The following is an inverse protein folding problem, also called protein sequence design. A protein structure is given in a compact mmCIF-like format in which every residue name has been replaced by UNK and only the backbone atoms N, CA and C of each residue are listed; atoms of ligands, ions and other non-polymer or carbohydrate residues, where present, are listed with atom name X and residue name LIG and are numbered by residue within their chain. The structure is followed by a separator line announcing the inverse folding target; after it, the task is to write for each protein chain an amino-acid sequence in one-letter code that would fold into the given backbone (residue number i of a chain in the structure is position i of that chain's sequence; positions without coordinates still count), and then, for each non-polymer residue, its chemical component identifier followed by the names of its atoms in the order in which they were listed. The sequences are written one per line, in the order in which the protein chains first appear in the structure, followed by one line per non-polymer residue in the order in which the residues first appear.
data_IF_238705728528
#
_entry.id   IF_238705728528
#
_cell.length_a   1.000
_cell.length_b   1.000
_cell.length_c   1.000
_cell.angle_alpha   90.00
_cell.angle_beta   90.00
_cell.angle_gamma   90.00
#
_symmetry.space_group_name_H-M   'P 1'
#
loop_
_entity.id
_entity.type
_entity.pdbx_description
1 polymer ?
#
# COMPACT_ATOMS: atom_id res chain seq x y z
N UNK A 1 -19.30 31.17 -46.67
CA UNK A 1 -19.20 31.04 -45.68
C UNK A 1 -19.92 29.97 -45.10
N UNK A 2 -19.92 28.91 -45.42
CA UNK A 2 -20.28 27.32 -45.13
C UNK A 2 -20.62 27.32 -44.04
N UNK A 3 -22.22 26.83 -43.61
CA UNK A 3 -22.69 26.33 -42.34
C UNK A 3 -22.15 25.30 -42.21
N UNK A 4 -21.21 25.35 -41.43
CA UNK A 4 -20.58 24.32 -40.56
C UNK A 4 -21.89 23.25 -39.85
N UNK A 5 -21.81 21.77 -40.45
CA UNK A 5 -23.14 21.37 -39.69
C UNK A 5 -23.13 20.99 -38.27
N UNK A 6 -23.81 20.71 -37.52
CA UNK A 6 -24.11 20.26 -36.19
C UNK A 6 -22.97 19.11 -35.69
N UNK A 7 -22.77 17.98 -36.49
CA UNK A 7 -22.13 17.40 -36.83
C UNK A 7 -20.51 17.75 -36.89
N UNK A 8 -20.01 18.62 -37.54
CA UNK A 8 -18.95 19.03 -37.83
C UNK A 8 -18.67 20.07 -36.72
N UNK A 9 -19.04 20.63 -36.37
CA UNK A 9 -18.78 21.81 -34.96
C UNK A 9 -18.78 20.45 -33.31
N UNK A 10 -19.63 19.56 -33.29
CA UNK A 10 -18.99 18.61 -32.54
C UNK A 10 -18.21 17.99 -32.68
N UNK A 11 -17.55 17.15 -33.51
CA UNK A 11 -16.55 16.90 -34.19
C UNK A 11 -15.13 17.47 -33.99
N UNK A 12 -15.36 18.77 -33.17
CA UNK A 12 -14.02 20.15 -33.22
C UNK A 12 -13.95 19.86 -31.54
N UNK A 13 -15.02 19.39 -30.62
CA UNK A 13 -15.15 20.31 -29.48
C UNK A 13 -13.47 19.38 -28.33
N UNK A 14 -13.07 18.17 -28.97
CA UNK A 14 -12.06 17.12 -28.21
C UNK A 14 -10.61 17.99 -28.44
N UNK A 15 -10.76 18.63 -30.08
CA UNK A 15 -9.43 19.25 -30.41
C UNK A 15 -9.33 20.97 -29.95
N UNK A 16 -10.40 21.50 -29.46
CA UNK A 16 -10.47 22.80 -29.01
C UNK A 16 -10.45 22.90 -27.14
N UNK A 17 -10.61 21.79 -26.78
CA UNK A 17 -10.16 22.19 -25.31
C UNK A 17 -9.39 23.05 -24.38
N UNK A 18 -8.06 23.39 -25.15
CA UNK A 18 -7.34 24.33 -25.28
C UNK A 18 -7.74 25.86 -25.30
N UNK A 19 -8.81 26.21 -26.03
CA UNK A 19 -9.17 27.08 -26.56
C UNK A 19 -10.63 27.40 -26.32
N UNK A 20 -10.68 27.80 -25.10
CA UNK A 20 -11.87 28.27 -24.46
C UNK A 20 -12.63 29.23 -25.60
N UNK A 21 -12.18 30.49 -26.34
CA UNK A 21 -12.76 31.07 -27.49
C UNK A 21 -13.31 30.40 -28.52
N UNK A 22 -12.72 29.73 -29.16
CA UNK A 22 -13.03 28.26 -30.23
C UNK A 22 -14.81 27.89 -29.51
N UNK A 23 -13.85 26.53 -28.41
CA UNK A 23 -14.82 26.15 -27.89
C UNK A 23 -16.27 27.25 -27.55
N UNK A 24 -16.38 27.83 -26.90
CA UNK A 24 -17.62 29.00 -26.67
C UNK A 24 -18.54 29.37 -28.24
N UNK A 25 -17.33 29.36 -29.25
CA UNK A 25 -18.47 29.57 -30.42
C UNK A 25 -18.95 28.67 -30.98
N UNK A 26 -17.65 27.09 -31.09
CA UNK A 26 -19.14 25.42 -31.53
C UNK A 26 -20.04 25.43 -30.54
N UNK A 27 -20.14 26.08 -29.18
CA UNK A 27 -20.87 25.35 -28.36
C UNK A 27 -22.37 26.58 -29.17
N UNK A 28 -22.21 27.96 -29.17
CA UNK A 28 -22.92 28.68 -29.49
C UNK A 28 -23.39 28.27 -31.37
N UNK A 29 -22.74 28.00 -31.71
CA UNK A 29 -23.35 26.95 -32.75
C UNK A 29 -23.97 26.02 -32.68
N UNK A 30 -24.21 25.20 -31.69
CA UNK A 30 -25.01 24.16 -31.21
C UNK A 30 -24.18 23.11 -31.40
N UNK A 31 -22.85 22.47 -31.31
CA UNK A 31 -22.36 21.61 -30.43
C UNK A 31 -22.83 21.51 -29.35
N UNK A 32 -22.99 19.79 -28.76
CA UNK A 32 -23.50 19.26 -27.33
C UNK A 32 -22.02 19.12 -26.25
N UNK A 33 -22.23 20.35 -25.39
CA UNK A 33 -21.26 20.39 -24.38
C UNK A 33 -21.26 19.12 -23.98
N UNK A 34 -22.03 17.58 -23.92
CA UNK A 34 -22.30 16.89 -23.34
C UNK A 34 -21.35 15.45 -24.07
N UNK A 35 -20.85 16.09 -25.32
CA UNK A 35 -20.40 14.77 -26.22
C UNK A 35 -18.67 15.32 -25.69
N UNK A 36 -18.46 16.13 -25.01
CA UNK A 36 -17.24 16.53 -24.17
C UNK A 36 -16.62 14.92 -23.41
N UNK A 37 -15.74 14.64 -23.04
CA UNK A 37 -15.64 13.53 -22.30
C UNK A 37 -14.79 14.29 -20.87
N UNK A 38 -15.37 14.54 -19.80
CA UNK A 38 -15.41 15.25 -18.61
C UNK A 38 -13.72 14.91 -17.82
N UNK A 39 -13.26 13.72 -18.33
CA UNK A 39 -12.01 13.14 -18.01
C UNK A 39 -10.92 14.36 -18.81
N UNK A 40 -11.03 14.83 -19.86
CA UNK A 40 -10.19 15.38 -20.29
C UNK A 40 -10.50 17.49 -20.03
N UNK A 41 -10.99 17.50 -19.01
CA UNK A 41 -11.56 18.69 -18.37
C UNK A 41 -10.67 19.08 -17.46
N UNK A 42 -9.65 19.58 -17.77
CA UNK A 42 -8.45 20.10 -16.73
C UNK A 42 -7.92 21.46 -16.04
N UNK A 43 -9.29 22.49 -16.36
CA UNK A 43 -9.64 23.57 -16.46
C UNK A 43 -10.80 24.13 -15.32
N UNK A 44 -10.34 24.80 -14.79
CA UNK A 44 -11.96 25.35 -13.87
C UNK A 44 -12.50 26.26 -14.79
N UNK A 45 -12.45 26.75 -16.08
CA UNK A 45 -12.66 28.00 -16.59
C UNK A 45 -13.54 27.38 -17.77
N UNK A 46 -13.00 25.90 -17.95
CA UNK A 46 -13.15 25.20 -18.99
C UNK A 46 -14.69 24.06 -18.50
N UNK A 47 -14.80 24.02 -17.14
CA UNK A 47 -15.87 23.10 -16.50
C UNK A 47 -16.60 24.45 -16.31
N UNK A 48 -16.56 25.84 -15.97
CA UNK A 48 -17.53 26.68 -15.78
C UNK A 48 -18.10 27.19 -17.28
N UNK A 49 -17.75 26.93 -18.27
CA UNK A 49 -17.98 27.14 -20.05
C UNK A 49 -19.06 26.14 -20.13
N UNK A 50 -18.40 24.72 -19.60
CA UNK A 50 -19.71 23.62 -20.34
C UNK A 50 -20.53 23.66 -19.02
N UNK A 51 -20.70 24.05 -18.01
CA UNK A 51 -21.61 23.99 -17.47
C UNK A 51 -22.93 25.35 -17.63
N UNK A 52 -22.48 26.19 -18.45
CA UNK A 52 -23.05 27.83 -18.68
C UNK A 52 -23.71 26.97 -20.32
N UNK A 53 -23.06 25.82 -20.38
CA UNK A 53 -24.19 25.58 -21.90
C UNK A 53 -24.85 24.01 -21.39
N UNK A 54 -24.96 24.03 -20.11
CA UNK A 54 -25.95 22.75 -20.22
C UNK A 54 -25.26 21.88 -19.62
N UNK A 55 -23.68 21.36 -19.55
CA UNK A 55 -22.69 20.47 -19.23
C UNK A 55 -23.90 19.38 -18.16
N UNK A 56 -24.14 18.10 -18.14
CA UNK A 56 -24.71 17.13 -17.25
C UNK A 56 -24.01 16.92 -16.24
N UNK A 57 -23.38 17.49 -15.32
CA UNK A 57 -22.55 16.92 -14.69
C UNK A 57 -22.72 15.50 -13.40
N UNK A 58 -24.28 15.63 -13.09
CA UNK A 58 -25.25 14.71 -11.98
C UNK A 58 -24.58 13.09 -13.25
N UNK A 59 -24.51 12.97 -14.48
CA UNK A 59 -23.95 11.67 -15.04
C UNK A 59 -22.58 11.29 -14.80
N UNK A 60 -21.34 12.00 -14.93
CA UNK A 60 -20.35 11.92 -15.08
C UNK A 60 -19.21 12.79 -14.38
N UNK A 61 -19.88 13.95 -13.45
CA UNK A 61 -18.96 14.74 -12.32
C UNK A 61 -18.30 14.03 -11.63
N UNK A 62 -18.64 12.98 -11.16
CA UNK A 62 -17.38 12.06 -9.79
C UNK A 62 -16.21 11.52 -10.77
N UNK A 63 -16.40 11.42 -11.77
CA UNK A 63 -14.66 10.95 -12.51
C UNK A 63 -13.76 11.96 -12.20
N UNK A 64 -14.04 13.43 -12.35
CA UNK A 64 -13.31 14.68 -12.10
C UNK A 64 -13.03 15.26 -10.59
N UNK A 65 -14.14 14.47 -9.85
CA UNK A 65 -14.19 15.09 -8.05
C UNK A 65 -12.73 15.35 -7.95
N UNK A 66 -11.78 14.39 -7.29
CA UNK A 66 -10.96 14.35 -6.80
C UNK A 66 -9.74 15.23 -7.71
N UNK A 67 -9.95 15.90 -9.05
CA UNK A 67 -8.93 16.57 -9.72
C UNK A 67 -9.19 18.20 -9.18
N UNK A 68 -10.49 18.38 -8.69
CA UNK A 68 -11.12 19.96 -7.83
C UNK A 68 -10.48 20.15 -7.06
N UNK A 69 -10.12 19.07 -5.81
CA UNK A 69 -9.92 18.77 -4.03
C UNK A 69 -8.95 20.09 -3.55
N UNK A 70 -8.33 20.77 -4.92
CA UNK A 70 -7.93 22.01 -4.12
C UNK A 70 -8.54 23.16 -4.80
N UNK A 71 -9.74 22.90 -5.26
CA UNK A 71 -10.31 24.37 -5.65
C UNK A 71 -12.36 24.21 -5.20
N UNK A 72 -11.98 24.90 -3.96
CA UNK A 72 -13.41 24.65 -3.17
C UNK A 72 -14.54 25.12 -3.72
N UNK A 73 -14.48 26.15 -4.56
CA UNK A 73 -15.41 26.60 -5.40
C UNK A 73 -16.15 25.69 -6.19
N UNK A 74 -15.19 25.37 -7.17
CA UNK A 74 -16.08 24.26 -8.20
C UNK A 74 -15.90 22.85 -7.82
N UNK A 75 -15.73 22.65 -6.13
CA UNK A 75 -16.60 21.43 -6.01
C UNK A 75 -17.71 22.16 -5.18
N UNK A 76 -17.67 23.30 -4.50
CA UNK A 76 -19.26 23.20 -4.60
C UNK A 76 -20.52 22.97 -5.77
N UNK A 77 -19.74 24.13 -6.44
CA UNK A 77 -20.57 24.44 -7.73
C UNK A 77 -20.81 22.74 -8.36
N UNK A 78 -19.82 22.09 -8.73
CA UNK A 78 -20.10 20.44 -8.65
C UNK A 78 -21.38 20.10 -8.05
N UNK A 79 -20.99 19.67 -6.65
CA UNK A 79 -21.95 19.18 -5.82
C UNK A 79 -23.20 19.67 -5.44
N UNK A 80 -23.39 21.16 -6.06
CA UNK A 80 -25.35 21.92 -5.93
C UNK A 80 -25.16 21.81 -7.39
N UNK A 81 -24.42 21.27 -8.33
CA UNK A 81 -25.12 20.67 -9.58
C UNK A 81 -25.35 19.58 -9.58
N UNK A 82 -25.39 18.74 -8.50
CA UNK A 82 -26.19 17.14 -8.23
C UNK A 82 -24.94 15.91 -9.02
N UNK A 83 -23.36 16.36 -8.82
CA UNK A 83 -23.15 15.21 -8.42
C UNK A 83 -22.71 14.34 -6.96
N UNK A 84 -23.20 13.23 -7.41
CA UNK A 84 -23.06 11.81 -6.45
C UNK A 84 -21.55 11.92 -5.74
N UNK A 85 -20.87 12.60 -5.08
CA UNK A 85 -20.13 12.22 -3.76
C UNK A 85 -19.89 10.70 -3.30
N UNK A 86 -20.91 9.86 -3.72
CA UNK A 86 -20.89 8.55 -3.06
C UNK A 86 -20.35 7.45 -4.50
N UNK A 87 -20.45 8.26 -5.61
CA UNK A 87 -19.99 7.26 -6.53
C UNK A 87 -18.93 7.56 -7.11
N UNK A 88 -17.72 6.55 -7.36
CA UNK A 88 -16.63 6.50 -7.36
C UNK A 88 -16.21 5.82 -8.80
N UNK A 89 -15.24 6.12 -9.14
CA UNK A 89 -14.32 5.72 -10.54
C UNK A 89 -13.65 4.59 -10.24
N UNK A 90 -14.23 3.35 -10.22
CA UNK A 90 -13.56 2.21 -10.04
C UNK A 90 -12.39 1.72 -11.21
N UNK A 91 -12.00 2.50 -12.05
CA UNK A 91 -10.96 1.82 -12.86
C UNK A 91 -9.51 2.82 -12.43
N UNK A 92 -9.49 3.41 -11.90
CA UNK A 92 -8.23 4.33 -11.52
C UNK A 92 -7.91 4.31 -10.42
N UNK A 93 -6.65 4.88 -10.17
CA UNK A 93 -6.09 5.45 -9.02
C UNK A 93 -6.43 6.69 -8.61
N UNK A 94 -6.42 6.59 -6.77
CA UNK A 94 -6.16 7.79 -6.36
C UNK A 94 -5.63 9.34 -7.31
N UNK A 95 -4.36 9.10 -8.12
CA UNK A 95 -3.83 10.19 -8.94
C UNK A 95 -4.12 10.02 -10.04
N UNK A 96 -4.90 9.25 -10.54
CA UNK A 96 -5.86 9.33 -11.71
C UNK A 96 -5.32 8.21 -12.96
N UNK A 97 -4.27 7.49 -12.21
CA UNK A 97 -3.77 6.35 -13.28
C UNK A 97 -5.12 5.18 -13.40
N UNK A 98 -4.73 4.68 -14.74
CA UNK A 98 -5.72 3.65 -14.92
C UNK A 98 -4.88 2.23 -14.13
N UNK A 99 -6.16 1.59 -13.82
CA UNK A 99 -5.73 0.23 -13.41
C UNK A 99 -5.33 -0.55 -14.21
N UNK A 100 -5.15 -2.10 -14.01
CA UNK A 100 -4.37 -3.14 -14.75
C UNK A 100 -6.57 -3.96 -14.85
N UNK A 101 -6.03 -4.64 -15.81
CA UNK A 101 -7.81 -5.17 -16.15
C UNK A 101 -7.88 -6.12 -14.79
N UNK A 102 -9.33 -6.08 -14.85
CA UNK A 102 -9.49 -6.77 -13.12
C UNK A 102 -9.32 -5.88 -11.95
N UNK A 103 -8.54 -5.25 -11.62
CA UNK A 103 -8.53 -4.38 -10.64
C UNK A 103 -9.98 -3.06 -10.54
N UNK A 104 -9.69 -3.05 -9.24
CA UNK A 104 -11.13 -2.05 -8.87
C UNK A 104 -9.97 -0.94 -7.11
N UNK A 105 -10.69 0.37 -7.82
CA UNK A 105 -10.82 0.97 -6.31
C UNK A 105 -12.14 1.80 -6.02
N UNK A 106 -12.74 1.35 -5.49
CA UNK A 106 -13.90 1.36 -4.66
C UNK A 106 -13.99 2.22 -3.83
N UNK A 107 -13.06 3.06 -2.99
CA UNK A 107 -12.75 3.77 -2.18
C UNK A 107 -12.95 5.45 -2.88
N UNK A 108 -13.78 6.24 -2.19
CA UNK A 108 -14.12 7.75 -2.45
C UNK A 108 -12.50 8.57 -2.41
N UNK A 109 -12.34 8.41 -3.33
CA UNK A 109 -10.84 9.39 -3.84
C UNK A 109 -10.55 10.26 -3.11
N UNK A 110 -11.68 11.56 -3.19
CA UNK A 110 -11.78 12.79 -2.57
C UNK A 110 -11.06 12.83 -0.89
N UNK A 111 -12.00 11.84 -0.30
CA UNK A 111 -11.74 11.42 1.43
C UNK A 111 -10.22 11.54 1.76
N UNK A 112 -9.81 10.21 0.74
CA UNK A 112 -8.28 9.88 1.21
C UNK A 112 -7.65 11.15 0.41
N UNK A 113 -7.57 11.77 -0.51
CA UNK A 113 -6.70 13.21 -0.99
C UNK A 113 -6.85 14.41 0.37
N UNK A 114 -8.18 14.46 0.21
CA UNK A 114 -8.18 15.37 1.90
C UNK A 114 -7.30 14.97 2.81
N UNK A 115 -7.17 13.37 3.10
CA UNK A 115 -6.54 12.48 4.01
C UNK A 115 -4.89 12.88 3.92
N UNK A 116 -4.44 12.56 3.12
CA UNK A 116 -3.15 12.59 2.63
C UNK A 116 -2.55 13.91 2.54
N UNK A 117 -3.32 14.96 2.52
CA UNK A 117 -3.43 16.50 2.43
C UNK A 117 -3.74 17.07 4.09
N UNK A 118 -3.79 15.83 5.01
CA UNK A 118 -4.18 16.55 5.86
C UNK A 118 -5.18 17.60 6.30
N UNK A 119 -5.88 17.79 5.26
CA UNK A 119 -7.30 18.62 4.96
C UNK A 119 -8.86 18.38 6.04
N UNK A 120 -8.54 18.56 6.80
CA UNK A 120 -9.65 18.41 8.11
C UNK A 120 -10.62 19.42 7.58
N UNK A 121 -10.55 20.66 7.14
CA UNK A 121 -12.01 20.89 6.51
C UNK A 121 -12.23 20.52 5.33
N UNK A 122 -11.84 20.09 4.24
CA UNK A 122 -12.38 19.81 3.16
C UNK A 122 -12.97 18.04 3.58
N UNK A 123 -12.04 17.51 4.17
CA UNK A 123 -12.65 16.54 4.94
C UNK A 123 -13.81 16.47 5.26
N UNK A 124 -14.58 17.06 5.98
CA UNK A 124 -15.55 17.75 6.89
C UNK A 124 -16.36 18.48 6.31
N UNK A 125 -16.13 19.08 5.13
CA UNK A 125 -17.14 19.78 3.97
C UNK A 125 -17.81 18.28 3.36
N UNK A 126 -17.17 17.30 2.69
CA UNK A 126 -17.14 16.15 1.67
C UNK A 126 -18.28 15.30 2.85
N UNK A 127 -17.99 15.17 3.98
CA UNK A 127 -19.29 14.69 4.80
C UNK A 127 -20.19 15.22 5.33
N UNK A 128 -19.92 16.41 5.37
CA UNK A 128 -21.62 17.12 5.25
C UNK A 128 -22.15 17.15 3.91
N UNK A 129 -21.70 16.62 2.40
CA UNK A 129 -22.39 16.96 1.72
C UNK A 129 -22.66 15.62 1.00
N UNK A 130 -22.44 14.79 2.37
CA UNK A 130 -22.81 13.12 2.05
C UNK A 130 -21.97 11.80 2.04
N UNK A 131 -20.71 12.53 2.12
CA UNK A 131 -19.39 11.20 1.45
C UNK A 131 -19.49 10.63 3.06
N UNK A 132 -19.10 8.93 2.57
CA UNK A 132 -18.80 7.98 3.58
C UNK A 132 -17.41 7.87 4.13
N UNK A 133 -17.35 8.33 5.21
CA UNK A 133 -15.56 7.67 5.68
C UNK A 133 -15.30 6.42 5.56
N UNK A 134 -16.89 5.69 6.03
CA UNK A 134 -16.09 4.03 5.82
C UNK A 134 -15.92 3.54 4.79
N UNK A 135 -16.54 4.28 3.79
CA UNK A 135 -15.91 3.65 2.36
C UNK A 135 -14.42 4.31 1.33
N UNK A 136 -13.95 4.80 2.47
CA UNK A 136 -12.88 5.27 2.32
C UNK A 136 -11.56 5.10 2.72
N UNK A 137 -10.67 4.74 2.07
CA UNK A 137 -9.25 4.38 2.69
C UNK A 137 -8.60 5.92 3.58
N UNK A 138 -9.42 6.70 4.04
CA UNK A 138 -8.82 8.06 4.62
C UNK A 138 -7.95 7.61 5.62
N UNK A 139 -8.31 6.64 6.47
CA UNK A 139 -6.96 6.60 7.72
C UNK A 139 -5.49 6.22 7.18
N UNK A 140 -5.56 5.30 6.05
CA UNK A 140 -4.33 4.39 5.48
C UNK A 140 -3.78 5.66 4.86
N UNK A 141 -4.65 6.86 3.96
CA UNK A 141 -4.28 8.10 3.69
C UNK A 141 -3.35 8.40 4.33
N UNK A 142 -3.53 8.93 5.75
CA UNK A 142 -2.84 9.75 6.53
C UNK A 142 -1.21 9.47 6.81
N UNK A 143 -1.15 8.32 6.66
CA UNK A 143 0.46 8.05 6.09
C UNK A 143 0.95 8.72 5.12
N UNK A 144 0.77 9.13 4.20
CA UNK A 144 1.38 9.87 2.87
C UNK A 144 1.11 11.75 3.28
N UNK A 145 0.45 11.99 4.24
CA UNK A 145 1.03 12.90 4.83
C UNK A 145 2.58 13.60 5.07
N UNK A 146 3.08 14.74 4.46
CA UNK A 146 4.60 14.91 4.54
C UNK A 146 4.92 15.54 5.84
N UNK A 147 4.01 15.95 6.84
CA UNK A 147 4.01 16.81 7.97
C UNK A 147 3.30 15.82 9.01
N UNK A 148 4.26 15.78 9.69
CA UNK A 148 4.13 14.69 10.93
C UNK A 148 3.02 14.66 12.16
N UNK A 149 3.16 15.95 12.55
CA UNK A 149 1.97 16.72 13.52
C UNK A 149 0.60 16.73 12.47
N UNK A 150 0.73 17.60 11.16
CA UNK A 150 -0.33 17.62 10.60
C UNK A 150 -0.94 15.92 10.49
N UNK A 151 -0.22 15.07 9.76
CA UNK A 151 -0.90 13.66 9.81
C UNK A 151 -1.52 13.05 10.88
N UNK A 152 -0.80 13.06 12.27
CA UNK A 152 -1.26 12.70 13.43
C UNK A 152 -2.65 13.44 13.76
N UNK A 153 -2.71 15.09 13.21
CA UNK A 153 -3.86 15.24 13.27
C UNK A 153 -5.04 14.90 13.06
N UNK A 154 -5.33 14.68 11.65
CA UNK A 154 -5.85 14.39 10.42
C UNK A 154 -6.42 12.97 11.30
N UNK A 155 -5.39 12.35 11.51
CA UNK A 155 -5.51 10.77 12.00
C UNK A 155 -6.50 10.68 13.21
N UNK A 156 -6.04 11.50 14.08
CA UNK A 156 -7.09 12.00 15.45
C UNK A 156 -8.26 11.93 15.04
N UNK A 157 -8.29 13.46 13.93
CA UNK A 157 -10.02 13.59 13.88
C UNK A 157 -10.67 12.54 13.05
N UNK A 158 -10.04 11.65 12.53
CA UNK A 158 -11.15 10.68 11.22
C UNK A 158 -11.22 9.23 12.76
N UNK A 159 -10.62 8.81 13.68
CA UNK A 159 -10.77 7.88 14.33
C UNK A 159 -11.71 8.83 15.55
N UNK A 160 -11.43 10.06 15.96
CA UNK A 160 -12.03 10.57 17.06
C UNK A 160 -13.66 11.31 16.42
N UNK A 161 -13.61 11.53 15.69
CA UNK A 161 -14.97 12.68 14.87
C UNK A 161 -15.80 11.65 14.18
N UNK A 162 -14.96 10.39 13.56
CA UNK A 162 -15.88 9.33 12.46
C UNK A 162 -15.92 8.23 12.82
N UNK A 163 -15.08 7.77 14.11
CA UNK A 163 -15.43 6.60 14.67
C UNK A 163 -14.75 5.26 13.48
N UNK A 164 -13.59 5.69 12.65
CA UNK A 164 -13.19 5.01 11.65
C UNK A 164 -12.35 3.93 11.94
N UNK A 165 -12.75 2.65 11.53
CA UNK A 165 -12.34 1.90 12.23
C UNK A 165 -10.52 1.53 12.51
N UNK A 166 -9.85 1.44 13.37
CA UNK A 166 -8.37 1.28 13.32
C UNK A 166 -7.67 0.29 12.70
N UNK A 167 -8.34 -0.56 12.81
CA UNK A 167 -7.87 -1.93 11.59
C UNK A 167 -8.45 -1.82 10.54
N UNK A 168 -9.38 -0.96 9.70
CA UNK A 168 -9.69 -0.91 8.13
C UNK A 168 -8.65 -1.92 7.15
N UNK A 169 -9.03 -2.68 6.73
CA UNK A 169 -8.44 -3.41 5.58
C UNK A 169 -8.61 -2.61 4.49
N UNK A 170 -7.39 -2.08 3.65
CA UNK A 170 -7.57 -2.24 1.90
C UNK A 170 -7.92 -2.28 1.53
N UNK A 171 -8.03 -4.22 1.76
CA UNK A 171 -8.60 -4.79 0.49
C UNK A 171 -10.13 -5.21 0.62
N UNK A 172 -10.83 -4.84 1.73
CA UNK A 172 -12.18 -4.29 1.59
C UNK A 172 -13.05 -3.46 0.79
N UNK A 173 -11.83 -2.14 0.31
CA UNK A 173 -12.44 -1.52 -0.72
C UNK A 173 -11.55 -1.47 -2.43
N UNK A 174 -10.54 -2.40 -2.25
CA UNK A 174 -9.79 -2.40 -3.13
C UNK A 174 -9.26 -3.40 -3.71
N UNK A 175 -9.03 -4.03 -5.02
CA UNK A 175 -8.15 -4.88 -5.38
C UNK A 175 -7.23 -4.69 -5.84
N UNK A 176 -6.08 -4.67 -5.87
CA UNK A 176 -4.77 -4.84 -6.65
C UNK A 176 -4.20 -5.73 -6.11
N UNK A 177 -3.88 -6.40 -7.64
CA UNK A 177 -2.96 -7.95 -7.33
C UNK A 177 -1.96 -8.07 -5.87
N UNK A 178 -2.47 -8.77 -5.43
CA UNK A 178 -2.15 -9.29 -3.87
C UNK A 178 -0.65 -9.29 -2.56
N UNK A 179 -0.03 -8.46 -3.71
CA UNK A 179 0.88 -7.64 -2.89
C UNK A 179 1.27 -6.34 -3.05
N UNK A 180 0.05 -5.27 -3.27
CA UNK A 180 0.12 -3.78 -3.04
C UNK A 180 1.23 -3.38 -1.60
N UNK A 181 2.46 -2.97 -1.80
CA UNK A 181 3.23 -3.00 -0.75
C UNK A 181 2.66 -2.14 0.80
N UNK A 182 1.44 -1.13 0.12
CA UNK A 182 0.75 -0.40 1.22
C UNK A 182 -1.02 -1.14 1.20
N UNK A 183 -0.86 -2.45 1.34
CA UNK A 183 -1.85 -3.71 1.22
C UNK A 183 -1.90 -3.71 3.08
N UNK A 184 -3.18 -3.93 3.72
CA UNK A 184 -3.49 -4.53 5.04
C UNK A 184 -4.34 -3.01 5.98
N UNK A 185 -3.43 -3.02 7.45
CA UNK A 185 -4.26 -2.08 7.89
C UNK A 185 -3.81 -0.65 7.80
N UNK A 186 -4.55 0.62 8.48
CA UNK A 186 -3.73 1.44 8.05
C UNK A 186 -2.02 1.49 9.02
N UNK A 187 -2.07 0.51 9.81
CA UNK A 187 -0.54 0.63 10.10
C UNK A 187 0.37 0.20 9.47
N UNK A 188 -0.17 -1.09 8.79
CA UNK A 188 0.66 -1.31 7.34
C UNK A 188 1.01 -0.23 6.47
N UNK A 189 0.07 0.52 6.02
CA UNK A 189 0.76 1.46 5.06
C UNK A 189 0.96 2.90 5.98
N UNK A 190 1.23 2.71 7.11
CA UNK A 190 2.28 4.02 7.89
C UNK A 190 3.47 3.04 7.86
N UNK A 191 3.98 1.64 8.06
CA UNK A 191 5.13 1.86 7.78
C UNK A 191 5.73 1.41 6.20
N UNK A 192 4.57 1.63 5.15
CA UNK A 192 4.59 1.62 3.84
C UNK A 192 5.52 2.70 3.30
N UNK A 193 4.66 3.83 3.59
CA UNK A 193 4.68 5.48 3.53
C UNK A 193 6.14 5.75 4.67
N UNK A 194 7.16 5.02 5.35
CA UNK A 194 7.97 5.26 6.13
C UNK A 194 7.47 6.75 6.97
N UNK A 195 6.35 6.44 7.91
CA UNK A 195 5.26 7.69 8.57
C UNK A 195 5.65 6.91 10.00
N UNK A 196 6.58 7.31 10.30
CA UNK A 196 6.92 7.08 11.91
C UNK A 196 6.34 7.54 13.33
N UNK A 197 5.81 8.89 12.71
CA UNK A 197 4.79 9.43 13.65
C UNK A 197 3.17 9.04 13.44
N UNK A 198 3.03 8.62 12.31
CA UNK A 198 1.25 7.94 12.20
C UNK A 198 1.43 6.24 12.71
N UNK A 199 2.69 5.74 12.48
CA UNK A 199 2.60 4.15 13.20
C UNK A 199 2.75 4.77 14.76
N UNK A 200 3.33 5.43 15.66
CA UNK A 200 3.25 5.46 16.70
C UNK A 200 2.23 5.85 17.34
N UNK A 201 1.07 6.89 16.30
CA UNK A 201 0.15 7.33 16.93
C UNK A 201 -0.92 6.46 16.74
N UNK A 202 -1.07 5.57 16.10
CA UNK A 202 -1.69 4.26 15.60
C UNK A 202 -1.63 3.04 17.02
N UNK A 203 -0.67 2.57 17.28
CA UNK A 203 -0.14 2.25 18.32
C UNK A 203 -0.76 2.73 19.31
N UNK A 204 -0.23 3.36 19.91
CA UNK A 204 -0.63 4.08 21.35
C UNK A 204 -2.26 4.55 20.99
N UNK A 205 -2.52 4.81 20.13
CA UNK A 205 -4.90 4.50 19.43
C UNK A 205 -4.81 3.02 19.79
N UNK A 206 -4.18 1.81 19.78
CA UNK A 206 -4.43 0.30 20.55
C UNK A 206 -4.34 -0.32 18.60
N UNK A 207 -3.50 0.26 17.99
CA UNK A 207 -3.48 -0.60 16.99
C UNK A 207 -3.06 -1.79 17.40
N UNK A 208 -3.85 -2.83 16.55
CA UNK A 208 -3.00 -4.41 16.96
C UNK A 208 -1.50 -4.55 15.95
N UNK A 209 -0.21 -4.79 16.50
CA UNK A 209 0.75 -4.78 15.81
C UNK A 209 0.89 -6.31 15.15
N UNK A 210 -0.04 -7.00 15.79
CA UNK A 210 -0.04 -8.40 14.54
C UNK A 210 -1.42 -8.56 13.70
N UNK A 211 -2.11 -7.48 13.72
CA UNK A 211 -2.61 -7.30 12.84
C UNK A 211 -2.62 -7.46 11.37
N UNK A 212 -3.02 -8.30 10.15
CA UNK A 212 -2.29 -8.32 8.59
C UNK A 212 -3.80 -7.83 7.93
N UNK A 213 -3.52 -7.40 6.73
CA UNK A 213 -5.15 -7.53 6.05
C UNK A 213 -4.64 -8.63 5.14
N UNK A 214 -5.47 -8.56 4.28
CA UNK A 214 -6.12 -10.03 3.12
C UNK A 214 -4.59 -10.60 2.39
N UNK A 215 -3.19 -9.92 2.47
CA UNK A 215 -2.44 -10.55 1.64
C UNK A 215 -1.60 -11.30 2.81
N UNK A 216 -1.78 -11.28 4.40
CA UNK A 216 -1.09 -11.44 4.98
C UNK A 216 0.23 -11.33 5.71
N UNK A 217 0.56 -10.08 5.28
CA UNK A 217 1.82 -9.14 5.65
C UNK A 217 1.93 -8.63 7.05
N UNK A 218 2.37 -9.34 8.29
CA UNK A 218 2.57 -8.45 9.14
C UNK A 218 2.86 -7.18 9.65
N UNK A 219 2.26 -5.95 10.37
CA UNK A 219 3.45 -5.32 10.30
C UNK A 219 5.00 -5.18 10.69
N UNK A 220 5.55 -6.38 11.55
CA UNK A 220 6.85 -6.34 11.98
C UNK A 220 7.61 -6.89 10.25
N UNK A 221 6.98 -7.57 9.28
CA UNK A 221 7.14 -8.24 8.33
C UNK A 221 7.70 -7.38 7.43
N UNK A 222 6.50 -6.42 7.32
CA UNK A 222 7.10 -4.60 6.25
C UNK A 222 7.61 -3.89 6.58
N UNK A 223 7.96 -3.87 8.11
CA UNK A 223 8.71 -3.02 9.12
C UNK A 223 10.13 -3.53 8.60
N UNK A 224 10.69 -5.07 8.01
CA UNK A 224 11.64 -5.56 7.71
C UNK A 224 11.97 -5.43 6.37
N UNK A 225 10.87 -5.61 5.30
CA UNK A 225 11.51 -5.34 4.54
C UNK A 225 12.03 -6.83 3.36
N UNK A 226 11.63 -6.82 2.35
CA UNK A 226 12.23 -8.13 1.43
C UNK A 226 12.92 -7.61 -0.01
N UNK A 227 12.79 -8.90 -1.02
CA UNK A 227 13.44 -8.12 -1.95
C UNK A 227 12.29 -7.43 -2.65
N UNK A 228 11.26 -6.94 -2.77
CA UNK A 228 10.00 -6.06 -3.55
C UNK A 228 10.18 -5.04 -3.08
N UNK A 229 10.02 -5.02 -1.64
CA UNK A 229 9.93 -3.82 -0.69
C UNK A 229 11.19 -3.29 0.29
N UNK A 230 11.91 -2.17 0.40
CA UNK A 230 12.79 -1.15 1.08
C UNK A 230 11.94 -1.54 2.21
N UNK A 231 12.00 -2.11 3.44
CA UNK A 231 11.02 -2.23 4.72
C UNK A 231 11.66 -1.02 5.50
N UNK A 232 10.91 -0.51 6.70
CA UNK A 232 11.24 0.48 7.48
C UNK A 232 11.32 -0.09 8.91
N UNK A 233 12.80 -0.16 9.10
CA UNK A 233 13.39 -0.67 10.37
C UNK A 233 13.04 -0.01 11.40
N UNK A 234 13.10 1.36 11.36
CA UNK A 234 12.47 2.07 12.75
C UNK A 234 11.00 1.82 12.91
N UNK A 235 9.94 1.73 12.49
CA UNK A 235 8.94 0.46 13.03
C UNK A 235 9.25 -0.21 13.85
N UNK A 236 10.01 -1.39 13.47
CA UNK A 236 10.56 -2.30 14.71
C UNK A 236 10.52 -2.29 15.69
N UNK A 237 11.09 -1.29 16.71
CA UNK A 237 11.38 -1.44 17.65
C UNK A 237 9.91 -0.89 18.22
N UNK A 238 8.89 0.03 18.02
CA UNK A 238 7.64 0.74 18.23
C UNK A 238 6.71 -0.31 18.01
N UNK A 239 6.77 -1.05 17.32
CA UNK A 239 5.93 -2.81 17.03
C UNK A 239 6.02 -3.64 18.24
N UNK A 240 6.94 -3.84 18.37
CA UNK A 240 7.39 -4.49 19.54
C UNK A 240 7.02 -4.13 21.07
N UNK A 241 7.61 -2.97 20.90
CA UNK A 241 7.25 -1.97 22.47
C UNK A 241 5.75 -1.80 22.40
N UNK A 242 4.96 -2.07 21.09
CA UNK A 242 3.55 -1.95 21.48
C UNK A 242 2.99 -3.64 21.89
N UNK A 243 3.75 -4.87 21.96
CA UNK A 243 2.74 -6.11 21.74
C UNK A 243 3.13 -7.15 20.68
N UNK A 244 3.76 -6.62 19.58
CA UNK A 244 4.09 -7.41 18.60
C UNK A 244 4.63 -8.67 18.88
N UNK A 245 4.09 -10.16 18.47
CA UNK A 245 4.74 -11.43 19.39
C UNK A 245 6.33 -11.05 18.53
N UNK A 246 6.98 -11.29 19.34
CA UNK A 246 8.99 -11.01 19.37
C UNK A 246 9.79 -12.48 18.35
N UNK A 247 8.44 -13.43 18.55
CA UNK A 247 8.82 -14.86 18.31
C UNK A 247 8.53 -15.11 16.72
N UNK A 248 7.19 -14.25 16.23
CA UNK A 248 6.51 -14.22 15.44
C UNK A 248 7.22 -13.49 14.35
N UNK A 249 8.10 -12.50 14.57
CA UNK A 249 8.79 -11.17 14.27
C UNK A 249 10.51 -12.14 13.69
N UNK A 250 10.79 -13.16 14.90
CA UNK A 250 11.90 -13.21 14.49
C UNK A 250 11.98 -14.63 13.41
N UNK A 251 10.90 -15.02 13.56
CA UNK A 251 10.82 -15.91 12.05
C UNK A 251 10.85 -15.59 10.54
N UNK A 252 10.19 -14.29 10.67
CA UNK A 252 10.68 -13.73 9.49
C UNK A 252 11.88 -13.27 9.44
N UNK A 253 12.18 -13.00 10.01
CA UNK A 253 13.93 -12.38 10.14
C UNK A 253 14.39 -13.28 9.55
N UNK A 254 14.24 -14.40 10.35
CA UNK A 254 15.34 -15.46 10.24
C UNK A 254 14.68 -15.99 8.41
N UNK A 255 13.35 -15.97 8.18
CA UNK A 255 13.01 -16.40 6.94
C UNK A 255 13.70 -15.12 6.26
N UNK A 256 13.89 -13.84 6.29
CA UNK A 256 14.55 -13.35 5.31
C UNK A 256 16.18 -13.31 5.27
N UNK A 257 16.49 -14.33 6.42
CA UNK A 257 18.13 -13.77 6.88
C UNK A 257 18.54 -12.44 6.87
N UNK A 258 18.16 -11.82 7.71
CA UNK A 258 18.58 -10.38 8.44
C UNK A 258 18.89 -10.54 10.00
N UNK A 259 20.26 -10.78 9.59
CA UNK A 259 20.93 -10.59 11.55
C UNK A 259 20.40 -9.96 11.88
N UNK A 260 20.64 -8.37 11.99
CA UNK A 260 19.82 -6.85 12.61
C UNK A 260 18.33 -7.17 13.21
N UNK A 261 17.63 -7.56 12.54
CA UNK A 261 16.53 -8.18 12.62
C UNK A 261 16.41 -9.01 13.80
N UNK A 262 16.73 -9.94 13.41
CA UNK A 262 16.93 -11.20 14.18
C UNK A 262 17.46 -10.40 15.85
N UNK A 263 18.63 -9.92 15.77
CA UNK A 263 19.21 -9.20 16.87
C UNK A 263 18.07 -8.45 18.08
N UNK A 264 17.66 -7.57 17.40
CA UNK A 264 16.48 -6.77 17.38
C UNK A 264 15.05 -7.56 18.33
N UNK A 265 14.51 -8.35 17.65
CA UNK A 265 13.57 -9.71 17.87
C UNK A 265 13.97 -10.11 19.29
N UNK A 266 15.54 -10.59 19.25
CA UNK A 266 16.16 -11.46 20.52
C UNK A 266 16.25 -10.59 21.86
N UNK A 267 16.50 -9.01 21.35
CA UNK A 267 16.11 -8.15 22.56
C UNK A 267 15.10 -7.86 23.14
N UNK A 268 14.33 -8.45 22.32
CA UNK A 268 12.69 -8.27 23.11
C UNK A 268 12.00 -9.70 23.56
N UNK A 269 12.88 -10.57 23.30
CA UNK A 269 12.86 -11.91 24.24
C UNK A 269 12.28 -13.15 23.35
N UNK A 270 12.32 -13.05 21.86
CA UNK A 270 11.91 -13.71 21.32
C UNK A 270 12.66 -15.01 21.58
N UNK A 271 12.00 -16.35 21.30
CA UNK A 271 12.40 -17.86 21.40
C UNK A 271 13.38 -17.78 20.35
N UNK A 272 14.60 -17.82 20.77
CA UNK A 272 15.90 -18.30 19.68
C UNK A 272 15.76 -19.74 19.00
N UNK A 273 15.00 -20.57 20.59
CA UNK A 273 15.06 -21.74 20.15
C UNK A 273 14.34 -22.33 18.61
N UNK A 274 12.97 -21.58 18.39
CA UNK A 274 11.97 -21.31 17.46
C UNK A 274 12.58 -20.84 16.26
N UNK A 275 13.48 -19.82 16.14
CA UNK A 275 14.40 -19.61 15.35
C UNK A 275 15.55 -20.10 14.79
N UNK A 276 16.25 -21.05 15.72
CA UNK A 276 16.91 -22.12 14.82
C UNK A 276 16.28 -23.02 14.40
N UNK A 277 15.34 -23.83 15.05
CA UNK A 277 14.43 -24.81 14.24
C UNK A 277 14.24 -24.51 12.96
N UNK A 278 13.77 -22.80 12.76
CA UNK A 278 13.63 -22.59 11.56
C UNK A 278 14.83 -22.32 10.12
N UNK A 279 15.70 -21.86 10.96
CA UNK A 279 16.65 -21.87 9.82
C UNK A 279 17.47 -23.29 9.91
N UNK A 280 17.14 -24.15 10.96
CA UNK A 280 17.52 -25.50 10.38
C UNK A 280 16.16 -25.70 9.34
N UNK A 281 15.42 -26.04 9.62
CA UNK A 281 14.50 -26.63 8.69
C UNK A 281 14.15 -25.72 7.10
N UNK A 282 15.12 -24.57 6.74
CA UNK A 282 15.06 -23.79 5.96
C UNK A 282 16.10 -24.54 4.91
N UNK A 283 17.38 -24.68 5.86
CA UNK A 283 18.13 -25.48 5.36
C UNK A 283 18.31 -26.77 4.75
N UNK A 284 17.50 -27.86 5.41
CA UNK A 284 17.29 -28.74 4.95
C UNK A 284 16.51 -29.18 3.27
N UNK A 285 15.19 -28.35 3.83
CA UNK A 285 14.25 -27.48 2.49
C UNK A 285 15.27 -27.41 1.13
N UNK A 286 16.60 -26.66 1.52
CA UNK A 286 17.15 -25.95 0.21
C UNK A 286 18.25 -27.42 -0.24
N UNK A 287 19.20 -28.03 0.82
CA UNK A 287 19.66 -29.01 0.44
C UNK A 287 18.77 -29.81 -0.27
N UNK A 288 17.94 -30.48 0.08
CA UNK A 288 17.27 -31.42 -0.93
C UNK A 288 15.99 -30.93 -2.45
N UNK A 289 16.09 -29.59 -2.10
CA UNK A 289 15.62 -28.49 -3.53
C UNK A 289 17.04 -29.08 -4.42
N UNK A 290 18.37 -28.73 -4.14
CA UNK A 290 19.58 -28.72 -4.84
C UNK A 290 19.66 -30.00 -5.07
N UNK A 291 19.49 -31.11 -4.10
CA UNK A 291 19.95 -32.45 -4.47
C UNK A 291 19.08 -33.09 -5.69
N UNK A 292 18.19 -32.66 -6.09
CA UNK A 292 16.96 -32.63 -6.63
C UNK A 292 17.00 -31.98 -7.95
N UNK A 293 17.20 -30.64 -8.31
CA UNK A 293 17.98 -30.34 -9.69
C UNK A 293 18.22 -30.42 -10.37
N UNK A 294 17.37 -30.36 -11.49
CA UNK A 294 18.29 -30.77 -13.39
C UNK A 294 19.42 -30.60 -13.57
N UNK A 295 20.62 -31.30 -13.91
CA UNK A 295 22.16 -31.12 -14.03
C UNK A 295 22.27 -29.80 -15.20
N UNK A 296 21.17 -29.80 -15.89
CA UNK A 296 21.28 -28.60 -17.15
C UNK A 296 20.60 -26.91 -16.39
N UNK A 297 20.56 -27.15 -15.20
CA UNK A 297 20.71 -25.63 -14.91
C UNK A 297 21.59 -25.41 -13.66
N UNK A 298 22.19 -26.79 -12.75
CA UNK A 298 22.63 -26.78 -11.72
C UNK A 298 23.54 -25.51 -12.03
N UNK A 299 24.73 -25.47 -13.08
CA UNK A 299 25.51 -24.42 -13.11
C UNK A 299 25.54 -23.00 -13.08
N UNK A 300 23.84 -23.06 -13.51
CA UNK A 300 23.46 -21.28 -13.74
C UNK A 300 22.64 -20.80 -12.36
N UNK A 301 22.47 -21.97 -11.34
CA UNK A 301 21.99 -21.45 -10.31
C UNK A 301 22.63 -21.64 -8.46
N UNK A 302 23.37 -22.14 -9.09
CA UNK A 302 25.03 -22.88 -8.11
C UNK A 302 25.03 -21.35 -7.38
N UNK A 303 25.58 -19.87 -8.11
CA UNK A 303 26.12 -18.80 -6.98
C UNK A 303 25.11 -18.35 -6.12
N UNK A 304 23.88 -18.39 -6.68
CA UNK A 304 22.49 -17.92 -5.80
C UNK A 304 22.28 -18.92 -4.59
N UNK A 305 22.37 -20.45 -4.90
CA UNK A 305 22.47 -21.16 -3.89
C UNK A 305 22.95 -21.13 -2.55
N UNK A 306 24.47 -20.96 -3.24
CA UNK A 306 25.56 -20.70 -2.57
C UNK A 306 25.50 -19.57 -1.53
N UNK A 307 25.48 -18.41 -1.92
CA UNK A 307 24.88 -17.35 -1.52
C UNK A 307 24.38 -16.93 -0.37
N UNK A 308 22.46 -17.76 -1.28
CA UNK A 308 21.37 -17.99 -0.12
C UNK A 308 22.00 -18.99 1.23
N UNK A 309 22.50 -19.65 0.99
CA UNK A 309 23.04 -21.07 2.09
C UNK A 309 23.89 -20.54 2.80
N UNK A 310 24.78 -20.06 2.62
CA UNK A 310 26.30 -18.93 3.27
C UNK A 310 25.16 -17.82 4.01
N UNK A 311 24.04 -17.03 3.45
CA UNK A 311 23.11 -16.27 4.84
C UNK A 311 22.52 -17.24 5.91
N UNK A 312 22.19 -18.27 5.09
CA UNK A 312 21.63 -19.27 6.00
C UNK A 312 22.31 -20.16 7.10
N UNK A 313 23.97 -20.12 7.15
CA UNK A 313 24.47 -20.49 7.65
C UNK A 313 25.22 -19.41 8.89
N UNK A 314 25.08 -18.46 8.80
CA UNK A 314 25.54 -17.02 9.31
C UNK A 314 24.38 -16.98 10.11
N UNK A 315 22.95 -17.01 9.99
CA UNK A 315 21.96 -16.41 10.95
C UNK A 315 21.96 -17.81 11.49
N UNK A 316 22.23 -19.36 11.57
CA UNK A 316 22.44 -20.47 12.49
C UNK A 316 23.11 -20.29 13.20
N UNK A 317 24.58 -19.73 12.96
CA UNK A 317 25.87 -19.55 14.24
C UNK A 317 25.40 -18.12 14.96
N UNK A 318 24.47 -17.19 14.15
CA UNK A 318 24.60 -16.23 15.01
C UNK A 318 23.74 -16.69 15.93
N UNK A 319 22.48 -17.25 15.53
CA UNK A 319 21.27 -17.82 16.48
C UNK A 319 21.86 -18.76 17.99
N UNK A 320 22.77 -19.72 17.40
CA UNK A 320 23.31 -20.40 18.24
C UNK A 320 24.49 -19.76 19.27
N UNK A 321 25.13 -18.98 18.99
CA UNK A 321 25.84 -18.11 19.73
C UNK A 321 25.33 -16.67 20.69
N UNK A 322 24.14 -16.92 20.31
CA UNK A 322 23.36 -16.04 20.90
C UNK A 322 23.36 -15.83 22.76
N UNK A 323 24.48 -15.16 22.84
CA UNK A 323 24.29 -14.03 24.49
C UNK A 323 25.29 -15.62 24.95
N UNK A 324 26.02 -16.40 24.54
CA UNK A 324 26.60 -17.61 24.96
C UNK A 324 25.65 -19.07 25.64
N UNK A 325 24.55 -18.80 25.26
CA UNK A 325 23.63 -19.97 26.21
C UNK A 325 24.07 -21.65 26.03
N UNK A 326 24.76 -22.09 26.61
CA UNK A 326 25.05 -23.68 26.71
C UNK A 326 23.97 -23.91 26.88
N UNK A 327 22.42 -24.00 26.64
CA UNK A 327 21.55 -24.52 26.41
C UNK A 327 20.58 -24.60 24.79
N UNK A 328 20.84 -23.31 24.51
CA UNK A 328 20.93 -22.83 22.88
C UNK A 328 22.06 -23.51 22.00
N UNK A 329 23.25 -23.55 22.68
CA UNK A 329 24.19 -23.98 21.22
C UNK A 329 24.00 -25.85 21.98
N UNK A 330 23.37 -26.56 22.81
CA UNK A 330 23.73 -27.89 22.96
C UNK A 330 22.01 -28.30 22.06
N UNK A 331 21.39 -27.65 22.01
CA UNK A 331 20.29 -27.64 21.06
C UNK A 331 20.51 -27.44 19.48
N UNK A 332 21.19 -26.28 19.29
CA UNK A 332 21.64 -26.00 17.93
C UNK A 332 22.55 -27.42 17.52
N UNK A 333 23.41 -28.20 18.24
CA UNK A 333 24.10 -29.52 17.96
C UNK A 333 23.53 -30.37 18.32
N UNK A 334 22.24 -30.89 18.84
CA UNK A 334 21.24 -31.75 18.81
C UNK A 334 20.46 -31.83 17.27
N UNK A 335 20.02 -30.32 16.83
CA UNK A 335 19.26 -29.78 15.72
C UNK A 335 20.49 -30.61 14.29
N UNK A 336 21.61 -30.03 14.37
CA UNK A 336 22.66 -30.06 13.39
C UNK A 336 22.89 -31.94 13.47
N UNK A 337 22.82 -32.18 14.01
CA UNK A 337 22.71 -33.98 14.60
C UNK A 337 21.74 -34.58 13.54
N UNK A 338 20.31 -34.19 14.01
CA UNK A 338 19.53 -34.81 13.87
C UNK A 338 19.08 -34.52 11.79
N UNK A 339 19.26 -33.24 11.61
CA UNK A 339 18.70 -32.76 9.91
C UNK A 339 19.93 -33.61 9.31
N UNK A 340 21.19 -33.41 9.51
CA UNK A 340 22.18 -33.51 9.20
C UNK A 340 23.20 -35.15 8.87
N UNK A 341 22.69 -35.85 10.45
CA UNK A 341 23.13 -37.28 9.99
C UNK A 341 22.52 -38.01 9.08
N UNK A 342 21.64 -37.46 7.90
CA UNK A 342 21.02 -38.64 7.08
C UNK A 342 21.96 -38.43 5.96
N UNK A 343 22.98 -37.24 5.79
CA UNK A 343 23.94 -36.88 4.37
C UNK A 343 24.93 -37.12 4.17
N UNK A 344 25.55 -38.36 5.63
CA UNK A 344 27.09 -39.27 5.29
C UNK A 344 26.97 -40.00 3.68
N UNK A 345 25.77 -40.45 3.39
CA UNK A 345 26.10 -40.88 2.16
C UNK A 345 25.53 -40.17 0.82
N UNK A 346 25.08 -38.91 0.82
CA UNK A 346 25.06 -37.47 -0.47
C UNK A 346 26.23 -36.86 -0.79
N UNK A 347 27.28 -36.92 0.81
CA UNK A 347 28.50 -35.44 0.89
C UNK A 347 28.91 -35.64 -0.63
N UNK A 348 28.52 -36.10 -1.67
CA UNK A 348 30.06 -35.66 -3.07
C UNK A 348 29.34 -34.43 -3.64
N UNK A 349 29.34 -33.53 -2.93
CA UNK A 349 29.24 -32.41 -3.87
C UNK A 349 29.88 -32.35 -5.10
N UNK A 350 29.70 -32.66 -6.61
CA UNK A 350 30.80 -32.78 -7.07
C UNK A 350 31.70 -31.21 -6.77
N UNK A 351 33.00 -31.93 -7.55
CA UNK A 351 34.29 -30.77 -7.38
C UNK A 351 33.91 -29.98 -8.60
#
# INVERSE_FOLDING_TARGET
MERVEKSEASALLDCSLDNLDILRCLLHYGADANEIDLRDVQSRDLLILLLEFGYDVAKTGHTILQDFAGDRQVLDLLLDHGVDVKKIETARTADGLALYPGGYDNSIKILNGSAANADVELFDHLVSRGAEPARSLALHYTSKCKVPESAVTILSHLLDVYDMDIHADTDDLRNFFHDSPDSGTPLCSAIYYKNLAVVEALLKRGADPDRCGATGHLPTSKAMGDALFEGFLPALAPLLDAGADPTLALRHAVKRGNVDCAKVCLGYGADVKAGLQIAHEREVKRLREWANMPADIVDDEAPRYEAQRERNIAMIDFLASWKGDQRVNHFARRLRTRFYSFDHDHAALPK
#
